data_IF_832259301847
#
_entry.id   IF_832259301847
#
_cell.length_a   1.000
_cell.length_b   1.000
_cell.length_c   1.000
_cell.angle_alpha   90.00
_cell.angle_beta   90.00
_cell.angle_gamma   90.00
#
_symmetry.space_group_name_H-M   'P 1'
#
loop_
_entity.id
_entity.type
_entity.pdbx_description
1 polymer ?
#
# COMPACT_ATOMS: atom_id res chain seq x y z
N UNK A 1 -8.92 11.57 44.88
CA UNK A 1 -9.18 11.60 43.60
C UNK A 1 -8.95 12.05 42.43
N UNK A 2 -9.29 11.14 41.91
CA UNK A 2 -8.32 10.51 40.14
C UNK A 2 -9.42 11.24 39.12
N UNK A 3 -8.20 12.24 38.80
CA UNK A 3 -9.49 13.24 37.49
C UNK A 3 -9.69 12.35 36.38
N UNK A 4 -10.88 12.92 36.30
CA UNK A 4 -11.74 12.33 35.39
C UNK A 4 -11.34 12.46 33.79
N UNK A 5 -10.14 13.66 33.81
CA UNK A 5 -9.86 13.94 32.58
C UNK A 5 -8.70 13.31 31.59
N UNK A 6 -8.44 12.37 32.09
CA UNK A 6 -7.54 10.82 31.41
C UNK A 6 -8.09 10.56 30.48
N UNK A 7 -9.58 10.28 29.94
CA UNK A 7 -10.08 9.23 29.36
C UNK A 7 -10.61 9.97 27.84
N UNK A 8 -10.62 11.44 27.92
CA UNK A 8 -11.06 12.23 26.46
C UNK A 8 -9.71 11.76 25.54
N UNK A 9 -8.33 11.56 25.73
CA UNK A 9 -7.14 12.03 24.56
C UNK A 9 -7.32 10.51 23.83
N UNK A 10 -7.37 9.52 24.33
CA UNK A 10 -7.26 7.91 23.73
C UNK A 10 -8.02 7.55 22.95
N UNK A 11 -9.40 8.31 22.84
CA UNK A 11 -10.18 7.96 21.66
C UNK A 11 -9.78 8.58 20.18
N UNK A 12 -9.39 9.88 20.48
CA UNK A 12 -9.68 10.62 19.28
C UNK A 12 -8.23 9.83 17.98
N UNK A 13 -7.05 9.18 18.35
CA UNK A 13 -6.29 8.69 17.50
C UNK A 13 -7.31 7.07 17.12
N UNK A 14 -7.77 6.53 17.88
CA UNK A 14 -8.43 4.95 16.98
C UNK A 14 -9.72 5.96 16.46
N UNK A 15 -10.13 6.79 15.88
CA UNK A 15 -11.53 7.62 15.05
C UNK A 15 -10.57 7.52 13.65
N UNK A 16 -9.23 8.20 13.50
CA UNK A 16 -8.83 8.40 12.52
C UNK A 16 -8.26 7.30 11.61
N UNK A 17 -7.83 5.96 12.34
CA UNK A 17 -7.66 5.07 12.00
C UNK A 17 -8.64 4.65 11.41
N UNK A 18 -10.11 3.81 12.06
CA UNK A 18 -11.10 3.69 11.32
C UNK A 18 -11.98 3.83 9.95
N UNK A 19 -11.87 5.33 9.90
CA UNK A 19 -12.23 5.70 8.78
C UNK A 19 -11.14 6.13 7.67
N UNK A 20 -10.22 5.62 7.58
CA UNK A 20 -9.46 5.66 6.78
C UNK A 20 -9.50 3.97 6.14
N UNK A 21 -9.09 3.06 6.76
CA UNK A 21 -9.85 1.84 6.82
C UNK A 21 -10.94 1.49 5.72
N UNK A 22 -12.02 1.99 6.42
CA UNK A 22 -13.23 2.27 5.62
C UNK A 22 -13.48 2.80 4.12
N UNK A 23 -12.58 4.05 3.85
CA UNK A 23 -12.76 4.66 2.34
C UNK A 23 -11.73 3.83 1.79
N UNK A 24 -10.48 3.25 2.13
CA UNK A 24 -9.79 2.09 1.77
C UNK A 24 -10.34 0.77 1.03
N UNK A 25 -11.00 0.17 1.95
CA UNK A 25 -12.16 -1.20 1.76
C UNK A 25 -13.07 -1.09 0.44
N UNK A 26 -13.62 0.11 0.95
CA UNK A 26 -14.87 0.48 -0.15
C UNK A 26 -14.17 1.08 -1.70
N UNK A 27 -13.01 1.29 -1.79
CA UNK A 27 -12.38 1.48 -2.73
C UNK A 27 -11.70 0.63 -3.84
N UNK A 28 -11.24 -0.39 -2.71
CA UNK A 28 -10.89 -1.84 -3.24
C UNK A 28 -12.25 -2.55 -3.61
N UNK A 29 -13.35 -2.03 -3.23
CA UNK A 29 -14.45 -2.93 -3.58
C UNK A 29 -14.82 -2.76 -4.52
N UNK A 30 -14.79 -0.74 -5.11
CA UNK A 30 -15.19 -0.56 -6.15
C UNK A 30 -14.00 -1.07 -7.49
N UNK A 31 -13.16 -0.92 -7.23
CA UNK A 31 -12.12 -1.31 -8.01
C UNK A 31 -12.23 -3.10 -8.52
N UNK A 32 -12.86 -3.66 -7.69
CA UNK A 32 -13.08 -5.03 -8.13
C UNK A 32 -14.35 -5.12 -9.03
N UNK A 33 -14.84 -4.05 -9.57
CA UNK A 33 -16.68 -4.70 -10.04
C UNK A 33 -15.93 -4.80 -11.74
N UNK A 34 -14.61 -4.36 -11.89
CA UNK A 34 -14.62 -4.27 -13.59
C UNK A 34 -13.24 -4.92 -13.77
N UNK A 35 -12.66 -5.11 -14.84
CA UNK A 35 -11.09 -5.15 -15.21
C UNK A 35 -10.49 -4.18 -15.18
N UNK A 36 -10.91 -3.00 -15.71
CA UNK A 36 -10.39 -1.54 -15.82
C UNK A 36 -9.90 -1.12 -13.87
N UNK A 37 -10.75 -0.98 -13.53
CA UNK A 37 -10.45 -1.09 -11.64
C UNK A 37 -9.22 -1.92 -11.39
N UNK A 38 -9.62 -3.15 -11.19
CA UNK A 38 -8.51 -3.93 -11.34
C UNK A 38 -6.88 -3.43 -11.88
N UNK A 39 -6.93 -3.59 -12.98
CA UNK A 39 -5.70 -3.04 -13.95
C UNK A 39 -5.17 -2.03 -13.18
N UNK A 40 -5.97 -1.12 -12.68
CA UNK A 40 -5.80 0.55 -11.81
C UNK A 40 -4.58 0.26 -10.76
N UNK A 41 -5.28 -0.64 -10.18
CA UNK A 41 -4.85 -1.49 -8.92
C UNK A 41 -3.34 -2.07 -8.75
N UNK A 42 -3.31 -2.72 -9.83
CA UNK A 42 -2.13 -3.51 -10.49
C UNK A 42 -1.34 -2.32 -10.85
N UNK A 43 -1.66 -1.36 -11.56
CA UNK A 43 -0.41 -0.38 -11.63
C UNK A 43 -0.10 0.50 -10.30
N UNK A 44 -1.06 0.44 -9.08
CA UNK A 44 -1.06 1.33 -8.24
C UNK A 44 0.16 0.61 -7.25
N UNK A 45 -0.07 -0.85 -7.72
CA UNK A 45 1.17 -1.68 -6.80
C UNK A 45 2.44 -1.68 -7.82
N UNK A 46 2.55 -1.58 -8.89
CA UNK A 46 3.85 -1.79 -9.81
C UNK A 46 4.44 -0.57 -8.78
N UNK A 47 4.00 0.92 -8.91
CA UNK A 47 4.39 1.89 -8.60
C UNK A 47 5.04 1.44 -7.43
N UNK A 48 3.97 1.35 -6.33
CA UNK A 48 4.77 0.87 -4.83
C UNK A 48 6.18 0.04 -4.95
N UNK A 49 6.16 -0.66 -5.81
CA UNK A 49 7.56 -2.28 -5.74
C UNK A 49 8.33 -1.15 -6.60
N UNK A 50 7.96 -0.37 -7.26
CA UNK A 50 9.18 0.65 -7.90
C UNK A 50 10.12 1.61 -6.59
N UNK A 51 8.73 2.01 -6.36
CA UNK A 51 9.30 3.10 -4.90
C UNK A 51 9.93 2.36 -3.67
N UNK A 52 9.89 1.07 -3.52
CA UNK A 52 10.67 0.01 -2.31
C UNK A 52 12.24 -0.23 -3.24
N UNK A 53 12.02 -0.80 -4.67
CA UNK A 53 13.14 -0.82 -4.99
C UNK A 53 14.14 0.15 -5.02
N UNK A 54 13.61 1.45 -5.48
CA UNK A 54 14.41 2.65 -5.33
C UNK A 54 14.68 2.83 -3.77
N UNK A 55 14.12 2.71 -2.83
CA UNK A 55 14.37 3.06 -1.56
C UNK A 55 15.68 2.03 -1.27
N UNK A 56 15.71 0.77 -1.32
CA UNK A 56 16.13 -0.46 -1.13
C UNK A 56 17.70 0.60 -1.45
N UNK A 57 18.19 0.70 -3.10
CA UNK A 57 19.06 1.21 -3.86
C UNK A 57 19.68 2.19 -3.03
N UNK A 58 18.92 3.12 -2.92
CA UNK A 58 19.15 4.91 -2.18
C UNK A 58 19.52 4.26 -0.47
N UNK A 59 19.16 3.91 -0.05
CA UNK A 59 19.50 3.58 0.98
C UNK A 59 21.11 2.79 1.43
N UNK A 60 21.43 1.83 0.06
CA UNK A 60 22.15 0.85 0.14
C UNK A 60 23.89 2.09 -0.25
N UNK A 61 23.24 3.31 -1.10
CA UNK A 61 24.57 4.38 -1.54
C UNK A 61 24.61 5.22 -0.33
N UNK A 62 23.71 5.37 0.80
CA UNK A 62 23.91 6.36 1.97
C UNK A 62 24.90 5.17 2.75
N UNK A 63 25.43 4.12 2.53
CA UNK A 63 26.25 3.65 3.40
C UNK A 63 25.51 2.45 4.35
N UNK A 64 26.69 2.28 4.86
CA UNK A 64 26.42 0.72 5.58
C UNK A 64 25.31 0.86 6.91
N UNK A 65 26.07 1.94 7.78
CA UNK A 65 25.39 2.42 8.85
C UNK A 65 23.55 2.86 8.33
N UNK A 66 23.50 3.43 7.01
CA UNK A 66 21.88 3.96 7.08
C UNK A 66 21.20 2.35 6.84
N UNK A 67 22.00 1.63 5.86
CA UNK A 67 21.56 0.34 5.90
C UNK A 67 21.14 -0.54 7.23
N UNK A 68 22.20 -0.33 8.27
CA UNK A 68 21.79 -0.99 9.26
C UNK A 68 20.62 -0.41 10.15
N UNK A 69 20.28 0.95 10.03
CA UNK A 69 18.89 1.98 10.96
C UNK A 69 18.30 1.51 10.12
N UNK A 70 18.13 0.69 8.53
CA UNK A 70 16.90 0.92 7.98
C UNK A 70 16.57 -1.18 7.93
N UNK A 71 16.75 -1.50 8.50
CA UNK A 71 16.96 -3.42 8.34
C UNK A 71 15.50 -3.60 8.53
N UNK A 72 14.49 -2.93 9.70
CA UNK A 72 13.15 -3.11 10.03
C UNK A 72 12.49 -2.77 8.51
N UNK A 73 12.46 -1.87 7.89
CA UNK A 73 11.71 -1.21 6.41
C UNK A 73 12.28 -2.06 5.67
N UNK A 74 13.39 -2.48 5.31
CA UNK A 74 13.83 -3.62 4.80
C UNK A 74 13.62 -4.65 4.31
N UNK A 75 12.98 -4.95 5.89
CA UNK A 75 11.99 -6.62 6.17
C UNK A 75 11.00 -6.01 5.59
N UNK A 76 10.20 -4.85 5.82
CA UNK A 76 8.48 -4.52 5.51
C UNK A 76 8.71 -4.53 4.36
N UNK A 77 9.78 -4.46 3.27
CA UNK A 77 9.52 -4.28 1.85
C UNK A 77 9.49 -5.89 1.27
N UNK A 78 10.22 -6.55 2.20
CA UNK A 78 10.41 -8.34 1.54
C UNK A 78 9.04 -8.55 1.66
N UNK A 79 8.31 -8.16 2.92
CA UNK A 79 6.81 -8.32 3.08
C UNK A 79 5.95 -8.30 1.81
N UNK A 80 6.34 -7.00 1.75
CA UNK A 80 5.27 -6.10 0.28
C UNK A 80 5.34 -6.51 -0.97
N UNK A 81 6.73 -7.20 -1.07
CA UNK A 81 7.70 -7.41 -2.60
C UNK A 81 6.82 -8.76 -2.83
N UNK A 82 6.48 -9.71 -1.73
CA UNK A 82 5.63 -10.50 -1.75
C UNK A 82 4.56 -10.85 -2.21
N UNK A 83 3.45 -9.77 -1.38
CA UNK A 83 2.24 -9.36 -1.69
C UNK A 83 1.82 -8.42 -2.98
N UNK A 84 3.02 -7.96 -3.22
CA UNK A 84 2.73 -7.37 -4.61
C UNK A 84 2.85 -7.95 -6.16
N UNK A 85 3.62 -9.18 -5.65
CA UNK A 85 4.14 -10.05 -6.63
C UNK A 85 2.44 -11.33 -6.79
N UNK A 86 2.04 -11.87 -5.67
CA UNK A 86 0.91 -12.38 -5.65
C UNK A 86 -0.34 -11.37 -6.16
N UNK A 87 -0.15 -10.24 -5.57
CA UNK A 87 -1.62 -9.26 -6.85
C UNK A 87 -1.05 -9.31 -8.33
N UNK A 88 -0.11 -8.63 -8.78
CA UNK A 88 0.56 -9.33 -10.04
C UNK A 88 -0.06 -10.45 -10.85
N UNK A 89 0.51 -11.74 -10.11
CA UNK A 89 0.08 -12.67 -10.24
C UNK A 89 -1.72 -13.35 -10.66
N UNK A 90 -1.94 -12.62 -9.51
CA UNK A 90 -3.28 -12.48 -9.55
C UNK A 90 -4.31 -11.83 -10.56
N UNK A 91 -3.45 -10.83 -10.33
CA UNK A 91 -4.50 -9.73 -12.04
C UNK A 91 -4.04 -10.46 -13.17
N UNK A 92 -3.10 -11.03 -13.96
CA UNK A 92 -2.70 -11.39 -14.76
C UNK A 92 -3.51 -12.80 -14.75
N UNK A 93 -3.54 -13.80 -13.57
CA UNK A 93 -3.20 -15.09 -14.04
C UNK A 93 -5.23 -15.66 -13.58
N UNK A 94 -5.46 -15.13 -12.50
CA UNK A 94 -7.18 -15.30 -11.79
C UNK A 94 -7.85 -14.45 -12.33
N UNK A 95 -7.24 -13.27 -12.80
CA UNK A 95 -8.28 -12.05 -13.60
C UNK A 95 -8.54 -12.44 -14.85
N UNK A 96 -7.11 -13.02 -15.39
CA UNK A 96 -7.04 -13.19 -16.46
C UNK A 96 -6.54 -11.75 -17.38
N UNK A 97 -5.94 -10.81 -17.11
CA UNK A 97 -6.17 -9.48 -17.36
C UNK A 97 -4.37 -9.19 -17.92
N UNK A 98 -3.76 -9.89 -18.07
CA UNK A 98 -2.26 -10.24 -18.60
C UNK A 98 -2.43 -8.85 -19.84
N UNK A 99 -3.29 -9.51 -20.92
CA UNK A 99 -3.44 -8.35 -21.40
C UNK A 99 -4.25 -7.46 -21.94
N UNK A 100 -4.49 -6.76 -20.70
CA UNK A 100 -5.78 -5.77 -21.13
C UNK A 100 -5.62 -5.32 -22.10
N UNK A 101 -6.77 -5.34 -22.40
CA UNK A 101 -7.25 -3.84 -23.47
C UNK A 101 -8.25 -2.70 -22.75
N UNK A 102 -8.70 -1.88 -23.28
CA UNK A 102 -9.75 -1.21 -23.20
C UNK A 102 -11.30 -1.69 -23.50
N UNK A 103 -11.08 -2.91 -24.39
CA UNK A 103 -12.40 -3.34 -24.72
C UNK A 103 -12.72 -4.34 -23.58
N UNK A 104 -11.58 -4.40 -22.82
CA UNK A 104 -12.07 -5.47 -21.47
C UNK A 104 -12.58 -4.73 -20.27
N UNK A 105 -12.43 -3.61 -20.36
CA UNK A 105 -12.61 -2.63 -19.06
C UNK A 105 -14.05 -2.83 -18.86
N UNK A 106 -15.29 -3.22 -19.01
CA UNK A 106 -16.68 -3.16 -18.17
C UNK A 106 -16.77 -4.45 -17.62
N UNK A 107 -16.01 -5.70 -18.49
CA UNK A 107 -15.77 -7.33 -18.11
C UNK A 107 -16.03 -7.14 -16.67
N UNK A 108 -16.87 -8.24 -15.91
CA UNK A 108 -16.74 -8.38 -14.73
C UNK A 108 -15.59 -9.44 -14.34
N UNK A 109 -14.71 -9.16 -13.55
CA UNK A 109 -14.12 -10.80 -12.94
C UNK A 109 -14.58 -11.46 -12.04
N UNK A 110 -13.94 -12.88 -11.94
CA UNK A 110 -14.35 -14.09 -11.41
C UNK A 110 -14.34 -13.79 -9.87
N UNK A 111 -15.81 -14.40 -9.20
CA UNK A 111 -15.76 -14.24 -7.62
C UNK A 111 -14.32 -14.58 -7.07
N UNK A 112 -13.38 -15.91 -7.61
CA UNK A 112 -11.94 -15.83 -6.82
C UNK A 112 -10.92 -15.17 -7.39
N UNK A 113 -10.74 -14.12 -8.38
CA UNK A 113 -9.93 -12.67 -8.96
C UNK A 113 -10.55 -11.72 -7.30
N UNK A 114 -11.93 -11.27 -7.16
CA UNK A 114 -12.47 -10.49 -6.70
C UNK A 114 -12.13 -10.56 -5.04
N UNK A 115 -12.05 -11.83 -4.54
CA UNK A 115 -11.75 -12.60 -3.22
C UNK A 115 -10.18 -12.26 -2.95
N UNK A 116 -9.25 -12.93 -4.16
CA UNK A 116 -7.89 -12.44 -3.88
C UNK A 116 -6.96 -11.39 -3.92
N UNK A 117 -7.61 -10.61 -4.89
CA UNK A 117 -7.12 -8.85 -4.87
C UNK A 117 -7.82 -8.41 -3.50
N UNK A 118 -9.13 -8.84 -2.65
CA UNK A 118 -8.88 -8.22 -1.63
C UNK A 118 -8.49 -8.16 -0.40
N UNK A 119 -7.92 -9.71 -0.38
CA UNK A 119 -7.60 -10.71 0.70
C UNK A 119 -6.12 -9.69 0.42
N UNK A 120 -5.26 -9.65 -0.45
CA UNK A 120 -3.96 -8.86 -0.58
C UNK A 120 -3.94 -7.27 -0.46
N UNK A 121 -4.58 -6.70 -1.03
CA UNK A 121 -5.04 -5.62 -0.52
C UNK A 121 -5.15 -5.11 0.73
N UNK A 122 -5.83 -5.68 1.18
CA UNK A 122 -6.18 -5.64 2.69
C UNK A 122 -4.83 -5.71 3.82
N UNK A 123 -3.90 -7.20 3.10
CA UNK A 123 -2.26 -7.70 3.73
C UNK A 123 -1.60 -6.26 2.95
N UNK A 124 -1.44 -5.71 2.12
CA UNK A 124 -0.36 -4.87 1.87
C UNK A 124 -1.38 -3.49 2.05
N UNK A 125 -1.82 -3.29 2.66
CA UNK A 125 -2.32 -2.11 3.41
C UNK A 125 -2.02 -1.69 4.84
N UNK A 126 -2.46 -3.22 5.23
CA UNK A 126 -1.69 -3.11 7.08
C UNK A 126 -0.35 -2.70 6.74
N UNK A 127 0.33 -3.42 6.04
CA UNK A 127 2.02 -2.90 5.40
C UNK A 127 2.43 -1.90 5.39
N UNK A 128 1.64 -0.82 4.45
CA UNK A 128 2.06 0.47 3.87
C UNK A 128 2.12 0.89 5.46
N UNK A 129 0.54 0.69 6.47
CA UNK A 129 0.77 1.39 7.37
C UNK A 129 1.83 1.03 8.55
N UNK A 130 2.65 -0.20 8.57
CA UNK A 130 3.47 -0.87 9.38
C UNK A 130 4.63 0.13 9.09
N UNK A 131 4.95 -0.28 7.83
CA UNK A 131 6.12 0.40 7.20
C UNK A 131 6.31 1.57 7.07
N UNK A 132 5.27 2.58 7.29
CA UNK A 132 5.37 4.01 8.27
C UNK A 132 5.12 4.15 9.67
N UNK A 133 4.95 3.68 10.35
CA UNK A 133 5.64 3.37 11.55
C UNK A 133 6.64 2.89 12.07
N UNK A 134 7.20 2.62 11.21
CA UNK A 134 8.51 1.82 11.60
C UNK A 134 9.64 2.85 10.79
N UNK A 135 9.38 3.44 10.00
CA UNK A 135 10.23 4.60 8.82
C UNK A 135 9.87 5.91 10.34
N UNK A 136 9.42 6.12 10.95
CA UNK A 136 8.84 6.86 12.11
C UNK A 136 9.72 6.71 13.44
N UNK A 137 9.71 5.29 13.60
CA UNK A 137 10.19 5.14 14.72
C UNK A 137 12.15 5.04 14.41
N UNK A 138 12.76 5.13 13.20
CA UNK A 138 13.81 5.56 13.22
C UNK A 138 14.55 6.82 13.60
N UNK A 139 14.86 7.36 14.04
CA UNK A 139 15.56 8.82 15.17
C UNK A 139 17.13 8.66 14.77
N UNK A 140 17.70 7.70 14.65
CA UNK A 140 19.56 7.73 14.27
C UNK A 140 19.64 7.20 13.44
N UNK A 141 19.22 8.12 12.39
CA UNK A 141 20.13 7.77 10.51
C UNK A 141 21.04 9.40 10.34
N UNK A 142 21.64 9.40 9.37
CA UNK A 142 22.61 10.18 8.77
C UNK A 142 21.58 10.78 8.05
N UNK A 143 22.00 12.10 6.83
CA UNK A 143 21.18 12.80 6.04
C UNK A 143 20.46 12.36 5.18
N UNK A 144 21.55 11.05 4.06
CA UNK A 144 21.00 10.76 3.35
C UNK A 144 20.31 9.37 3.24
N UNK A 145 20.25 8.79 4.54
CA UNK A 145 19.50 7.89 4.51
C UNK A 145 17.56 8.72 5.08
N UNK A 146 18.08 9.55 5.72
CA UNK A 146 16.71 9.89 6.20
C UNK A 146 15.81 10.56 4.81
N UNK A 147 16.73 11.04 3.90
CA UNK A 147 16.25 11.58 2.72
C UNK A 147 15.39 10.31 1.91
N UNK A 148 16.28 9.30 1.85
CA UNK A 148 15.52 7.97 1.11
C UNK A 148 14.49 7.16 1.95
N UNK A 149 14.43 7.25 3.31
CA UNK A 149 13.33 6.96 4.31
C UNK A 149 12.39 8.30 4.14
N UNK A 150 12.25 9.12 3.67
CA UNK A 150 11.61 10.50 4.01
C UNK A 150 10.80 10.23 2.20
N UNK A 151 11.20 9.85 1.54
CA UNK A 151 10.77 9.75 0.00
C UNK A 151 9.59 8.22 -0.38
N UNK A 152 10.71 7.33 0.83
CA UNK A 152 10.10 6.35 0.87
C UNK A 152 8.59 6.31 1.24
N UNK A 153 8.20 6.84 2.34
CA UNK A 153 7.22 6.97 3.49
C UNK A 153 5.99 8.05 2.01
N UNK A 154 6.30 9.04 1.80
CA UNK A 154 5.21 10.08 0.86
C UNK A 154 4.80 8.82 -0.22
N UNK A 155 5.63 8.06 -0.65
CA UNK A 155 5.37 7.00 -2.14
C UNK A 155 4.07 5.69 -1.32
N UNK A 156 4.27 5.13 0.30
CA UNK A 156 3.93 4.36 1.20
C UNK A 156 2.58 4.98 1.34
N UNK A 157 2.73 6.46 1.73
CA UNK A 157 1.42 6.94 2.42
C UNK A 157 0.63 7.58 0.99
N UNK A 158 1.22 7.75 0.37
CA UNK A 158 0.00 7.86 -1.01
C UNK A 158 -0.74 6.95 -1.96
N UNK A 159 -0.23 5.59 -1.00
CA UNK A 159 -1.10 4.15 -1.83
C UNK A 159 -2.11 4.52 -1.91
N UNK A 160 -2.86 4.73 -0.47
CA UNK A 160 -4.28 5.30 -0.31
C UNK A 160 -5.13 6.12 -1.54
N UNK A 161 -4.58 6.82 -1.37
CA UNK A 161 -5.10 7.84 -2.27
C UNK A 161 -5.19 7.30 -4.20
N UNK A 162 -4.24 6.43 -4.43
CA UNK A 162 -4.13 5.68 -6.08
C UNK A 162 -5.12 4.65 -5.67
N UNK A 163 -5.31 3.99 -4.48
CA UNK A 163 -6.32 2.81 -4.45
C UNK A 163 -7.70 3.81 -4.65
N UNK A 164 -7.97 4.95 -3.72
CA UNK A 164 -9.41 5.73 -4.02
C UNK A 164 -9.13 6.45 -5.33
N UNK A 165 -8.58 6.70 -6.17
CA UNK A 165 -8.35 6.95 -7.38
C UNK A 165 -9.63 5.67 -8.43
N UNK A 166 -8.67 4.40 -8.10
CA UNK A 166 -8.64 3.55 -8.73
C UNK A 166 -10.81 2.87 -8.60
N UNK A 167 -11.10 3.31 -7.55
CA UNK A 167 -12.09 3.07 -7.16
C UNK A 167 -13.24 3.98 -7.60
N UNK A 168 -12.88 5.50 -8.04
CA UNK A 168 -13.45 6.37 -8.22
C UNK A 168 -13.94 6.22 -10.14
N UNK A 169 -12.59 5.71 -10.16
CA UNK A 169 -12.63 5.38 -12.03
C UNK A 169 -13.20 4.12 -12.47
N UNK A 170 -13.02 3.53 -11.64
CA UNK A 170 -13.60 1.89 -11.66
C UNK A 170 -15.28 2.07 -11.94
N UNK A 171 -16.12 3.24 -11.36
CA UNK A 171 -17.40 3.69 -11.26
C UNK A 171 -17.81 3.97 -12.56
N UNK A 172 -17.23 4.73 -13.18
CA UNK A 172 -17.37 5.43 -14.47
C UNK A 172 -17.33 4.78 -15.70
N UNK A 173 -17.10 3.22 -15.53
CA UNK A 173 -16.52 2.95 -16.59
C UNK A 173 -18.02 1.99 -17.16
#
# INVERSE_FOLDING_TARGET
MFSKIAIVLVLATALETTWSQSTFDQSVTDSTQNLFGINCIADAVYNLEDAAGEFLYKIQSCGQDAVSSALVVSADISDLSTTTNILINTNDNTCNNAAYADEDAKRSPSGDCVSNIKTMMDRLHKNTKQTVKDIDAITNINACGKMALTTYKLAVQNFDSFITVCGNVAKTQ
#
